data_IF_584671823438
#
_entry.id   IF_584671823438
#
_cell.length_a   1.000
_cell.length_b   1.000
_cell.length_c   1.000
_cell.angle_alpha   90.00
_cell.angle_beta   90.00
_cell.angle_gamma   90.00
#
_symmetry.space_group_name_H-M   'P 1'
#
loop_
_entity.id
_entity.type
_entity.pdbx_description
1 polymer ?
#
# COMPACT_ATOMS: atom_id res chain seq x y z
N UNK A 1 8.05 -32.51 -34.86
CA UNK A 1 6.98 -32.45 -34.44
C UNK A 1 5.91 -30.82 -34.12
N UNK A 2 5.20 -31.03 -34.50
CA UNK A 2 4.94 -29.25 -34.66
C UNK A 2 3.83 -29.81 -32.76
N UNK A 3 4.49 -28.55 -32.04
CA UNK A 3 3.54 -28.40 -31.27
C UNK A 3 2.27 -27.62 -30.91
N UNK A 4 1.08 -29.03 -30.73
CA UNK A 4 -0.32 -28.00 -31.52
C UNK A 4 -0.45 -26.46 -30.87
N UNK A 5 -1.15 -25.57 -31.13
CA UNK A 5 -1.15 -24.32 -31.20
C UNK A 5 -2.31 -24.15 -29.19
N UNK A 6 -2.80 -25.00 -29.38
CA UNK A 6 -3.86 -25.56 -28.09
C UNK A 6 -2.84 -25.79 -26.49
N UNK A 7 -1.49 -26.90 -26.66
CA UNK A 7 -1.04 -26.91 -25.63
C UNK A 7 -0.12 -25.98 -25.55
N UNK A 8 -0.36 -24.46 -25.89
CA UNK A 8 0.15 -23.15 -26.10
C UNK A 8 -0.61 -22.53 -24.98
N UNK A 9 -2.07 -21.98 -25.29
CA UNK A 9 -2.99 -21.64 -24.55
C UNK A 9 -3.36 -21.51 -23.67
N UNK A 10 -3.49 -23.39 -23.39
CA UNK A 10 -3.95 -23.36 -22.29
C UNK A 10 -3.25 -22.76 -20.89
N UNK A 11 -1.46 -23.04 -21.20
CA UNK A 11 -1.10 -22.53 -19.74
C UNK A 11 -0.93 -20.94 -19.75
N UNK A 12 -0.78 -19.88 -21.09
CA UNK A 12 -1.17 -19.10 -21.11
C UNK A 12 -2.41 -17.98 -20.36
N UNK A 13 -3.36 -18.50 -20.34
CA UNK A 13 -4.68 -18.50 -20.04
C UNK A 13 -4.59 -18.83 -18.55
N UNK A 14 -4.55 -19.62 -17.81
CA UNK A 14 -3.86 -19.96 -16.47
C UNK A 14 -3.46 -18.97 -15.57
N UNK A 15 -2.54 -18.39 -16.51
CA UNK A 15 -1.29 -17.42 -15.84
C UNK A 15 -2.12 -16.01 -15.33
N UNK A 16 -2.64 -15.75 -16.62
CA UNK A 16 -3.41 -13.99 -16.74
C UNK A 16 -4.65 -14.07 -15.37
N UNK A 17 -5.07 -15.47 -14.65
CA UNK A 17 -6.00 -15.46 -14.00
C UNK A 17 -5.72 -15.54 -12.69
N UNK A 18 -4.57 -15.19 -12.25
CA UNK A 18 -3.54 -14.70 -11.25
C UNK A 18 -4.18 -12.77 -10.81
N UNK A 19 -5.20 -12.84 -10.11
CA UNK A 19 -4.87 -11.21 -9.93
C UNK A 19 -3.77 -10.81 -9.13
N UNK A 20 -2.59 -10.12 -9.67
CA UNK A 20 -1.87 -9.72 -9.04
C UNK A 20 -2.35 -8.73 -7.93
N UNK A 21 -1.97 -9.49 -6.37
CA UNK A 21 -2.50 -9.55 -5.00
C UNK A 21 -1.93 -8.36 -4.65
N UNK A 22 -1.98 -6.89 -5.63
CA UNK A 22 -2.24 -5.39 -5.37
C UNK A 22 -3.94 -5.05 -4.99
N UNK A 23 -4.65 -5.69 -4.01
CA UNK A 23 -5.82 -5.15 -3.52
C UNK A 23 -5.59 -3.78 -3.04
N UNK A 24 -5.79 -2.61 -4.33
CA UNK A 24 -5.92 -1.27 -4.43
C UNK A 24 -7.37 -1.44 -3.58
N UNK A 25 -7.25 -1.48 -2.26
CA UNK A 25 -7.88 -0.27 -1.48
C UNK A 25 -8.98 0.88 -2.27
N UNK A 26 -10.37 0.78 -2.26
CA UNK A 26 -11.10 1.69 -2.98
C UNK A 26 -11.08 2.80 -2.46
N UNK A 27 -11.36 4.03 -2.43
CA UNK A 27 -11.60 5.10 -1.55
C UNK A 27 -12.49 5.11 -0.84
N UNK A 28 -13.96 4.69 -1.11
CA UNK A 28 -14.65 3.85 -0.30
C UNK A 28 -14.55 3.19 0.80
N UNK A 29 -14.13 2.07 0.21
CA UNK A 29 -13.57 0.74 1.42
C UNK A 29 -12.34 1.41 2.31
N UNK A 30 -11.81 2.53 1.97
CA UNK A 30 -10.72 2.95 2.78
C UNK A 30 -11.27 4.25 3.98
N UNK A 31 -12.50 4.76 2.96
CA UNK A 31 -13.28 5.89 4.37
C UNK A 31 -13.87 4.71 5.02
N UNK A 32 -15.00 3.34 4.82
CA UNK A 32 -15.60 2.74 5.29
C UNK A 32 -14.73 2.21 6.84
N UNK A 33 -13.41 1.45 6.52
CA UNK A 33 -12.61 1.23 7.26
C UNK A 33 -11.85 2.44 8.74
N UNK A 34 -11.82 3.35 8.27
CA UNK A 34 -11.51 4.85 9.15
C UNK A 34 -12.55 4.84 10.02
N UNK A 35 -13.74 4.81 9.14
CA UNK A 35 -15.24 4.86 10.07
C UNK A 35 -15.68 3.82 10.91
N UNK A 36 -15.46 2.76 10.59
CA UNK A 36 -15.38 1.65 11.92
C UNK A 36 -14.35 1.98 12.92
N UNK A 37 -13.64 2.08 12.55
CA UNK A 37 -11.98 2.09 13.41
C UNK A 37 -12.43 3.34 14.16
N UNK A 38 -12.64 4.88 13.89
CA UNK A 38 -13.16 5.22 14.83
C UNK A 38 -14.76 5.16 15.91
N UNK A 39 -15.80 4.31 15.16
CA UNK A 39 -16.76 3.86 15.81
C UNK A 39 -16.26 2.79 16.96
N UNK A 40 -15.28 1.80 16.57
CA UNK A 40 -14.62 0.30 17.55
C UNK A 40 -13.45 1.48 18.92
N UNK A 41 -13.27 2.79 18.45
CA UNK A 41 -12.80 3.08 19.83
C UNK A 41 -13.53 3.96 20.77
N UNK A 42 -15.10 3.35 20.22
CA UNK A 42 -15.68 4.41 20.56
C UNK A 42 -16.43 6.08 20.43
N UNK A 43 -15.86 6.51 19.55
CA UNK A 43 -16.28 7.95 19.16
C UNK A 43 -17.90 7.75 18.25
N UNK A 44 -18.85 8.44 18.91
CA UNK A 44 -20.04 8.51 18.11
C UNK A 44 -20.05 9.41 16.95
N UNK A 45 -20.63 9.06 16.31
CA UNK A 45 -20.71 9.60 14.57
C UNK A 45 -21.15 10.84 15.06
N UNK A 46 -21.14 12.04 14.28
CA UNK A 46 -21.71 13.33 14.44
C UNK A 46 -21.03 14.32 15.54
N UNK A 47 -20.24 13.59 15.94
CA UNK A 47 -19.23 14.55 17.18
C UNK A 47 -18.06 15.28 16.90
N UNK A 48 -17.83 16.27 17.71
CA UNK A 48 -16.13 16.47 17.02
C UNK A 48 -15.26 16.08 17.65
N UNK A 49 -15.03 14.74 18.23
CA UNK A 49 -14.27 13.67 18.64
C UNK A 49 -14.37 12.60 18.14
N UNK A 50 -15.23 12.27 17.01
CA UNK A 50 -15.22 11.41 16.11
C UNK A 50 -14.55 12.25 14.40
N UNK A 51 -14.95 13.80 14.56
CA UNK A 51 -14.62 14.22 13.46
C UNK A 51 -12.59 14.45 13.55
N UNK A 52 -12.21 14.57 14.80
CA UNK A 52 -10.87 14.18 14.79
C UNK A 52 -10.22 13.57 15.23
N UNK A 53 -11.34 12.12 15.09
CA UNK A 53 -10.31 10.92 15.37
C UNK A 53 -10.12 10.72 13.86
N UNK A 54 -11.07 10.89 12.88
CA UNK A 54 -10.81 10.63 11.24
C UNK A 54 -9.68 11.56 11.09
N UNK A 55 -9.59 12.99 11.36
CA UNK A 55 -8.56 13.68 10.88
C UNK A 55 -7.51 13.31 11.46
N UNK A 56 -6.47 12.79 12.44
CA UNK A 56 -5.77 11.92 13.31
C UNK A 56 -4.98 10.93 12.48
N UNK A 57 -6.38 9.99 11.57
CA UNK A 57 -5.62 8.92 10.86
C UNK A 57 -5.12 9.66 9.26
N UNK A 58 -6.07 10.76 8.65
CA UNK A 58 -5.77 11.14 7.68
C UNK A 58 -4.12 11.87 7.37
N UNK A 59 -3.68 12.31 9.19
CA UNK A 59 -2.67 13.21 9.43
C UNK A 59 -1.18 11.96 9.26
N UNK A 60 -2.00 10.97 10.45
CA UNK A 60 -0.66 9.34 10.26
C UNK A 60 -0.11 9.38 9.14
N UNK A 61 -1.20 8.69 8.04
CA UNK A 61 -0.99 8.72 6.86
C UNK A 61 0.27 9.50 5.71
N UNK A 62 -0.46 10.76 5.96
CA UNK A 62 0.16 11.96 5.47
C UNK A 62 1.78 11.71 6.10
N UNK A 63 2.12 11.66 6.98
CA UNK A 63 3.01 11.59 7.77
C UNK A 63 3.99 10.27 7.18
N UNK A 64 3.59 9.43 6.96
CA UNK A 64 3.91 8.09 6.25
C UNK A 64 4.22 7.98 4.73
N UNK A 65 3.38 8.80 4.27
CA UNK A 65 3.94 8.92 2.63
C UNK A 65 4.79 10.40 3.02
N UNK A 66 5.16 11.37 3.59
CA UNK A 66 6.54 12.26 3.73
C UNK A 66 7.51 11.16 4.35
N UNK A 67 7.16 10.66 5.09
CA UNK A 67 8.82 9.48 5.60
C UNK A 67 8.94 8.95 4.43
N UNK A 68 8.31 7.80 3.37
CA UNK A 68 8.77 7.24 2.35
C UNK A 68 8.95 8.14 1.46
N UNK A 69 8.75 9.75 0.92
CA UNK A 69 9.36 10.17 0.15
C UNK A 69 10.68 10.62 0.47
N UNK A 70 10.93 11.04 1.93
CA UNK A 70 12.35 11.18 2.26
C UNK A 70 13.37 10.24 2.45
N UNK A 71 13.27 9.25 2.86
CA UNK A 71 13.56 7.64 3.10
C UNK A 71 14.01 7.39 1.68
N UNK A 72 13.34 7.89 0.27
CA UNK A 72 13.41 7.49 -1.16
C UNK A 72 14.53 8.88 -1.69
N UNK A 73 14.98 10.06 -0.65
CA UNK A 73 15.73 10.30 -1.47
C UNK A 73 16.72 10.93 -0.50
N UNK A 74 17.53 9.72 0.38
CA UNK A 74 18.22 8.99 1.16
C UNK A 74 19.33 8.93 0.80
N UNK A 75 20.28 9.30 -0.23
CA UNK A 75 21.40 9.06 -0.47
C UNK A 75 22.29 7.79 -0.06
N UNK A 76 22.25 6.50 -0.85
CA UNK A 76 22.84 5.37 -0.47
C UNK A 76 24.75 5.83 -0.61
N UNK A 77 24.81 5.79 0.69
CA UNK A 77 26.59 5.91 1.10
C UNK A 77 27.33 4.97 1.32
N UNK A 78 27.78 4.39 0.21
CA UNK A 78 28.72 3.18 0.35
C UNK A 78 29.90 3.72 0.60
N UNK A 79 30.53 3.02 1.36
CA UNK A 79 32.00 3.10 2.28
C UNK A 79 32.62 2.12 1.61
N UNK A 80 33.70 2.78 1.33
CA UNK A 80 35.05 1.94 0.66
C UNK A 80 36.32 2.41 1.35
N UNK A 81 37.24 1.22 2.04
CA UNK A 81 38.26 1.20 2.49
C UNK A 81 38.90 1.81 1.66
N UNK A 82 39.83 2.99 1.92
CA UNK A 82 41.32 3.31 1.11
C UNK A 82 42.28 2.76 1.83
N UNK A 83 43.02 2.15 1.49
CA UNK A 83 44.24 1.42 2.23
C UNK A 83 45.29 2.19 2.07
N UNK A 84 45.73 3.23 3.12
CA UNK A 84 47.09 3.89 3.17
C UNK A 84 48.06 3.11 3.44
N UNK A 85 49.38 2.85 2.45
CA UNK A 85 50.52 2.34 2.59
C UNK A 85 51.49 3.36 3.04
#
# INVERSE_FOLDING_TARGET
MPIPFKAVLVPLLLLSAVPAGCRTLTPEELRAADEAQCSDYGFRRGTDAYAACLQRIDLSRQADRRQMLREMDEPIVIYRPVYIR
#
